data_IF_915273410519
#
_entry.id   IF_915273410519
#
_cell.length_a   1.000
_cell.length_b   1.000
_cell.length_c   1.000
_cell.angle_alpha   90.00
_cell.angle_beta   90.00
_cell.angle_gamma   90.00
#
_symmetry.space_group_name_H-M   'P 1'
#
loop_
_entity.id
_entity.type
_entity.pdbx_description
1 polymer ?
#
# COMPACT_ATOMS: atom_id res chain seq x y z
N UNK A 1 -6.80 20.38 -10.86
CA UNK A 1 -4.90 20.35 -10.22
C UNK A 1 -4.82 19.21 -11.33
N UNK A 2 -4.63 18.04 -11.34
CA UNK A 2 -4.22 16.40 -11.67
C UNK A 2 -4.65 16.60 -13.40
N UNK A 3 -5.84 16.88 -13.75
CA UNK A 3 -6.36 16.77 -14.99
C UNK A 3 -5.83 17.91 -15.70
N UNK A 4 -5.30 18.95 -15.51
CA UNK A 4 -4.84 19.97 -15.82
C UNK A 4 -3.53 20.35 -16.14
N UNK A 5 -2.57 19.35 -15.29
CA UNK A 5 -1.32 18.70 -15.34
C UNK A 5 -1.26 17.81 -16.35
N UNK A 6 -2.15 16.61 -16.27
CA UNK A 6 -1.35 15.65 -17.53
C UNK A 6 -2.04 16.35 -18.92
N UNK A 7 -3.25 17.21 -19.11
CA UNK A 7 -3.20 18.28 -20.81
C UNK A 7 -2.20 19.08 -20.91
N UNK A 8 -1.70 19.74 -19.81
CA UNK A 8 -0.63 20.55 -20.09
C UNK A 8 0.51 19.68 -20.61
N UNK A 9 0.69 18.61 -19.88
CA UNK A 9 2.19 18.08 -20.54
C UNK A 9 1.77 16.96 -21.79
N UNK A 10 0.83 17.10 -21.47
CA UNK A 10 0.07 16.37 -23.47
C UNK A 10 0.69 16.88 -24.82
N UNK A 11 0.45 18.24 -24.25
CA UNK A 11 0.74 19.82 -25.12
C UNK A 11 2.34 19.69 -25.40
N UNK A 12 3.03 19.13 -24.57
CA UNK A 12 4.52 19.49 -23.90
C UNK A 12 5.21 19.10 -26.22
N UNK A 13 5.65 19.43 -26.48
CA UNK A 13 6.09 19.17 -27.87
C UNK A 13 6.93 18.01 -27.98
N UNK A 14 7.96 17.66 -26.49
CA UNK A 14 8.76 16.48 -26.21
C UNK A 14 7.62 15.59 -25.95
N UNK A 15 6.25 15.22 -25.21
CA UNK A 15 5.61 14.24 -24.57
C UNK A 15 5.75 13.05 -25.75
N UNK A 16 6.07 13.16 -27.21
CA UNK A 16 6.17 12.01 -27.52
C UNK A 16 7.64 11.00 -27.89
N UNK A 17 8.29 11.49 -26.83
CA UNK A 17 9.76 10.72 -26.70
C UNK A 17 9.70 10.02 -25.18
N UNK A 18 10.22 8.61 -25.50
CA UNK A 18 10.37 8.17 -24.27
C UNK A 18 10.72 9.08 -23.04
N UNK A 19 9.73 8.83 -22.08
CA UNK A 19 9.87 9.25 -20.70
C UNK A 19 10.86 8.59 -19.97
N UNK A 20 11.76 9.20 -18.97
CA UNK A 20 11.75 8.66 -17.84
C UNK A 20 12.20 7.88 -16.87
N UNK A 21 12.36 6.74 -16.57
CA UNK A 21 12.09 5.47 -15.65
C UNK A 21 12.45 5.98 -14.50
N UNK A 22 13.40 6.88 -14.72
CA UNK A 22 14.25 7.52 -12.92
C UNK A 22 12.71 8.27 -12.22
N UNK A 23 11.97 8.87 -13.27
CA UNK A 23 10.99 10.00 -13.10
C UNK A 23 11.55 11.55 -13.73
N UNK A 24 11.05 11.95 -13.96
CA UNK A 24 11.05 13.33 -14.39
C UNK A 24 11.65 14.41 -12.74
N UNK A 25 12.57 15.34 -13.04
CA UNK A 25 13.46 15.98 -11.95
C UNK A 25 12.25 16.51 -10.88
N UNK A 26 10.95 16.95 -11.44
CA UNK A 26 10.14 17.51 -10.91
C UNK A 26 9.22 16.83 -10.16
N UNK A 27 8.81 15.26 -10.74
CA UNK A 27 8.31 14.26 -10.00
C UNK A 27 9.67 13.46 -9.61
N UNK A 28 10.36 13.26 -8.97
CA UNK A 28 11.05 13.22 -7.48
C UNK A 28 11.33 13.72 -6.72
N UNK A 29 11.39 15.11 -6.94
CA UNK A 29 11.09 16.44 -6.24
C UNK A 29 10.42 16.23 -5.40
N UNK A 30 8.85 16.24 -5.75
CA UNK A 30 7.49 15.91 -5.82
C UNK A 30 7.30 14.76 -4.23
N UNK A 31 8.32 13.77 -4.76
CA UNK A 31 7.70 12.15 -3.88
C UNK A 31 8.98 12.92 -2.87
N UNK A 32 9.54 13.30 -2.68
CA UNK A 32 10.81 13.92 -2.17
C UNK A 32 10.33 14.98 -0.52
N UNK A 33 9.40 15.91 -1.75
CA UNK A 33 8.85 16.95 -0.61
C UNK A 33 7.31 16.28 -0.45
N UNK A 34 6.89 15.61 -0.66
CA UNK A 34 5.60 14.55 0.45
C UNK A 34 6.23 13.88 1.00
N UNK A 35 7.60 13.18 1.45
CA UNK A 35 7.83 12.83 2.30
C UNK A 35 8.38 13.45 3.46
N UNK A 36 8.99 14.72 3.43
CA UNK A 36 9.57 15.77 4.30
C UNK A 36 7.93 16.24 4.73
N UNK A 37 7.01 16.90 3.81
CA UNK A 37 5.69 17.68 4.16
C UNK A 37 4.91 16.79 4.81
N UNK A 38 4.88 15.45 4.78
CA UNK A 38 3.84 14.59 4.59
C UNK A 38 4.16 13.64 5.89
N UNK A 39 5.15 13.29 6.26
CA UNK A 39 5.91 12.11 6.67
C UNK A 39 7.08 12.49 7.65
N UNK A 40 6.99 13.42 7.44
CA UNK A 40 7.84 14.15 8.22
C UNK A 40 9.95 13.36 8.20
N UNK A 41 9.64 13.27 7.22
CA UNK A 41 11.05 12.27 6.62
C UNK A 41 11.84 12.68 5.19
N UNK A 42 13.21 13.15 5.63
CA UNK A 42 13.98 14.06 4.69
C UNK A 42 14.43 12.80 3.92
N UNK A 43 14.28 12.37 2.99
CA UNK A 43 15.05 11.49 2.12
C UNK A 43 16.38 11.65 2.01
N UNK A 44 16.78 12.71 1.66
CA UNK A 44 18.49 12.86 1.76
C UNK A 44 19.03 12.68 2.62
N UNK A 45 18.60 12.71 3.88
CA UNK A 45 19.41 13.08 5.41
C UNK A 45 19.10 11.01 5.62
N UNK A 46 18.70 10.47 5.06
CA UNK A 46 18.83 8.96 5.55
C UNK A 46 19.52 8.11 4.02
N UNK A 47 20.00 8.98 3.31
CA UNK A 47 20.69 8.43 1.76
C UNK A 47 19.30 7.52 1.16
N UNK A 48 18.24 7.98 0.97
CA UNK A 48 17.32 7.29 0.36
C UNK A 48 16.85 7.52 -0.91
N UNK A 49 16.67 6.88 -1.83
CA UNK A 49 16.77 7.25 -3.21
C UNK A 49 15.00 6.94 -3.62
N UNK A 50 14.25 7.43 -4.61
CA UNK A 50 13.08 7.08 -5.16
C UNK A 50 13.16 7.13 -6.73
N UNK A 51 12.05 6.15 -7.18
CA UNK A 51 12.06 5.97 -8.44
C UNK A 51 9.67 5.82 -8.40
N UNK A 52 9.60 6.43 -9.86
CA UNK A 52 8.10 6.14 -9.62
C UNK A 52 7.73 4.57 -10.58
N UNK A 53 6.40 4.33 -10.47
CA UNK A 53 6.15 2.61 -10.54
C UNK A 53 4.91 3.03 -11.41
N UNK A 54 4.26 2.02 -12.50
CA UNK A 54 3.16 1.83 -12.87
C UNK A 54 2.10 1.30 -12.12
N UNK A 55 1.76 2.06 -10.99
CA UNK A 55 0.63 1.33 -9.80
C UNK A 55 1.37 0.63 -8.84
N UNK A 56 1.23 0.35 -7.80
CA UNK A 56 1.83 -0.05 -6.44
C UNK A 56 1.67 -1.64 -6.52
N UNK A 57 0.55 -2.26 -7.57
CA UNK A 57 0.95 -3.70 -7.56
C UNK A 57 1.59 -4.24 -9.07
N UNK A 58 2.41 -3.21 -9.62
CA UNK A 58 3.20 -3.81 -10.20
C UNK A 58 4.85 -3.73 -10.05
N UNK A 59 5.00 -2.68 -8.94
CA UNK A 59 6.02 -2.52 -7.95
C UNK A 59 5.76 -4.39 -7.46
N UNK A 60 4.87 -4.43 -6.27
CA UNK A 60 5.00 -5.59 -5.29
C UNK A 60 5.23 -6.78 -6.26
N UNK A 61 4.37 -6.72 -7.44
CA UNK A 61 4.39 -8.33 -7.97
C UNK A 61 6.06 -8.55 -8.63
N UNK A 62 6.71 -7.35 -9.40
CA UNK A 62 8.06 -7.80 -9.40
C UNK A 62 9.00 -7.54 -8.20
N UNK A 63 8.85 -7.16 -7.30
CA UNK A 63 9.75 -6.89 -6.06
C UNK A 63 11.02 -7.88 -5.56
N UNK A 64 10.66 -8.93 -5.50
CA UNK A 64 11.68 -10.23 -5.43
C UNK A 64 12.32 -10.56 -6.85
N UNK A 65 11.50 -10.04 -7.98
CA UNK A 65 12.69 -10.40 -9.07
C UNK A 65 13.65 -9.13 -8.99
N UNK A 66 12.61 -7.79 -8.77
CA UNK A 66 14.24 -6.76 -8.44
C UNK A 66 15.00 -6.66 -7.72
N UNK A 67 14.85 -7.54 -7.01
CA UNK A 67 15.86 -7.60 -6.02
C UNK A 67 16.59 -8.98 -6.05
N UNK A 68 16.41 -9.63 -7.26
CA UNK A 68 17.36 -10.58 -7.35
C UNK A 68 17.00 -11.98 -6.95
N UNK A 69 15.96 -12.25 -6.27
CA UNK A 69 15.52 -12.88 -5.45
C UNK A 69 14.86 -14.42 -6.30
N UNK A 70 15.18 -15.36 -5.69
CA UNK A 70 15.21 -16.86 -6.66
C UNK A 70 14.88 -18.02 -5.80
N UNK A 71 15.14 -19.52 -6.34
CA UNK A 71 15.30 -20.59 -5.75
C UNK A 71 16.11 -20.45 -4.84
N UNK A 72 15.70 -21.06 -3.44
CA UNK A 72 16.60 -21.32 -2.21
C UNK A 72 16.53 -19.90 -1.40
N UNK A 73 15.92 -18.81 -1.96
CA UNK A 73 15.48 -17.20 -0.81
C UNK A 73 14.07 -17.60 -0.28
N UNK A 74 13.97 -17.05 0.59
CA UNK A 74 12.54 -16.96 1.32
C UNK A 74 12.14 -15.38 1.64
N UNK A 75 11.04 -15.57 1.58
CA UNK A 75 9.84 -13.99 1.70
C UNK A 75 9.04 -14.03 2.50
N UNK A 76 9.39 -13.52 3.73
CA UNK A 76 7.93 -13.69 4.68
C UNK A 76 7.27 -12.17 4.08
N UNK A 77 5.83 -13.04 4.33
CA UNK A 77 4.53 -11.81 4.69
C UNK A 77 3.77 -12.51 5.75
N UNK A 78 2.91 -11.85 6.09
CA UNK A 78 1.62 -11.80 6.75
C UNK A 78 0.72 -13.18 6.17
N UNK A 79 0.10 -13.98 7.41
CA UNK A 79 -0.69 -14.51 6.51
C UNK A 79 -1.77 -14.72 6.40
N UNK A 80 -2.50 -13.47 6.51
CA UNK A 80 -3.76 -12.75 6.00
C UNK A 80 -3.40 -11.08 5.58
N UNK A 81 -3.23 -11.35 3.95
CA UNK A 81 -2.67 -10.31 3.40
C UNK A 81 -2.79 -10.21 2.19
N UNK A 82 -2.09 -9.26 1.56
CA UNK A 82 -2.25 -8.90 -0.01
C UNK A 82 -2.29 -10.25 -1.04
N UNK A 83 -2.60 -10.59 -1.58
CA UNK A 83 -2.63 -11.96 -2.39
C UNK A 83 -1.29 -11.47 -3.52
N UNK A 84 -1.17 -10.17 -4.11
CA UNK A 84 -0.22 -9.95 -4.57
C UNK A 84 1.58 -10.13 -3.92
N UNK A 85 1.37 -10.03 -2.92
CA UNK A 85 2.96 -10.25 -1.86
C UNK A 85 3.78 -11.90 -2.68
N UNK A 86 2.46 -12.92 -2.29
CA UNK A 86 3.08 -14.28 -2.54
C UNK A 86 2.98 -14.51 -3.71
N UNK A 87 2.03 -14.04 -4.79
CA UNK A 87 2.40 -14.07 -6.10
C UNK A 87 3.57 -13.22 -6.88
N UNK A 88 4.16 -13.21 -6.83
CA UNK A 88 5.36 -11.79 -7.21
C UNK A 88 6.39 -12.69 -6.23
N UNK A 89 6.62 -13.58 -5.18
CA UNK A 89 7.54 -14.09 -4.56
C UNK A 89 7.44 -15.20 -5.47
N UNK A 90 6.53 -15.92 -5.67
CA UNK A 90 6.43 -17.02 -6.35
C UNK A 90 6.97 -17.08 -8.30
N UNK A 91 6.18 -15.34 -8.93
CA UNK A 91 7.09 -15.14 -9.77
C UNK A 91 8.43 -15.64 -10.21
N UNK A 92 9.28 -15.04 -9.57
CA UNK A 92 10.52 -14.92 -8.53
C UNK A 92 10.99 -17.05 -8.68
N UNK A 93 10.49 -17.43 -8.36
CA UNK A 93 10.75 -18.60 -7.82
C UNK A 93 11.37 -19.42 -6.66
N UNK A 94 11.39 -18.29 -5.67
CA UNK A 94 11.43 -18.10 -4.20
C UNK A 94 10.36 -18.46 -3.45
N UNK A 95 10.82 -18.94 -2.43
CA UNK A 95 9.96 -19.66 -1.05
C UNK A 95 9.15 -18.53 -0.29
N UNK A 96 7.44 -18.81 -0.34
CA UNK A 96 6.93 -17.77 0.65
C UNK A 96 6.72 -18.77 1.98
N UNK A 97 7.25 -17.50 3.24
CA UNK A 97 7.02 -17.87 4.32
C UNK A 97 5.98 -17.31 5.32
N UNK A 98 5.13 -17.97 5.33
CA UNK A 98 3.52 -16.96 6.24
C UNK A 98 3.57 -17.32 7.43
N UNK A 99 3.72 -15.94 7.99
CA UNK A 99 3.77 -15.60 9.76
C UNK A 99 2.42 -14.94 10.28
N UNK A 100 1.56 -15.04 11.32
CA UNK A 100 0.41 -15.14 11.71
C UNK A 100 0.71 -13.23 11.79
N UNK A 101 2.22 -13.24 12.61
CA UNK A 101 2.44 -11.66 13.14
C UNK A 101 3.24 -11.89 12.44
N UNK A 102 4.08 -10.61 11.79
CA UNK A 102 5.55 -10.06 11.19
C UNK A 102 5.92 -9.23 12.03
N UNK A 103 5.48 -8.87 13.21
CA UNK A 103 6.05 -8.02 14.08
C UNK A 103 6.48 -9.16 15.46
N UNK A 104 6.52 -10.45 15.50
CA UNK A 104 6.68 -11.40 16.02
C UNK A 104 8.24 -12.13 15.31
N UNK A 105 8.80 -10.97 15.66
CA UNK A 105 10.35 -10.99 14.80
C UNK A 105 10.94 -12.85 15.05
N UNK A 106 10.37 -13.28 16.15
CA UNK A 106 11.09 -14.48 16.26
C UNK A 106 10.59 -15.68 15.77
N UNK A 107 9.63 -15.39 14.51
CA UNK A 107 8.71 -16.46 13.93
C UNK A 107 9.75 -16.51 12.63
N UNK A 108 10.19 -15.61 12.29
CA UNK A 108 11.22 -15.67 11.23
C UNK A 108 12.55 -14.87 10.85
N UNK A 109 12.72 -14.75 12.01
CA UNK A 109 14.49 -14.35 11.84
C UNK A 109 15.71 -15.00 11.94
N UNK A 110 14.88 -17.07 12.67
CA UNK A 110 15.49 -17.86 12.18
C UNK A 110 15.94 -18.66 11.47
N UNK A 111 15.02 -18.04 10.75
CA UNK A 111 15.00 -18.78 9.31
C UNK A 111 15.53 -18.98 8.43
N UNK A 112 16.39 -19.78 8.47
CA UNK A 112 17.60 -19.60 6.54
C UNK A 112 16.61 -19.17 4.96
N UNK A 113 17.69 -18.20 4.81
CA UNK A 113 17.65 -17.34 3.71
C UNK A 113 16.82 -16.62 3.99
N UNK A 114 15.96 -15.88 5.09
CA UNK A 114 14.80 -14.97 4.46
C UNK A 114 16.17 -13.66 3.84
N UNK A 115 15.28 -13.24 2.82
CA UNK A 115 15.83 -12.19 2.28
C UNK A 115 15.18 -11.02 2.05
N UNK A 116 13.96 -11.36 2.06
CA UNK A 116 13.08 -9.81 2.30
C UNK A 116 11.71 -10.15 3.25
N UNK A 117 11.02 -9.52 4.03
CA UNK A 117 9.81 -9.09 4.62
C UNK A 117 8.85 -8.32 4.60
N UNK A 118 7.70 -8.48 3.94
CA UNK A 118 6.15 -7.78 4.06
C UNK A 118 5.66 -7.59 4.90
N UNK A 119 6.10 -5.95 5.01
CA UNK A 119 5.12 -5.29 6.23
C UNK A 119 3.94 -4.07 5.57
N UNK A 120 2.64 -4.27 5.54
CA UNK A 120 1.38 -3.52 5.49
C UNK A 120 1.01 -3.09 6.10
N UNK A 121 1.12 -1.76 6.41
CA UNK A 121 0.71 -0.54 7.23
C UNK A 121 0.26 0.42 7.01
N UNK A 122 -0.52 0.93 7.39
CA UNK A 122 -2.10 0.25 7.05
C UNK A 122 -2.40 -1.06 6.32
N UNK A 123 -2.75 -1.83 7.05
CA UNK A 123 -3.42 -3.46 6.45
C UNK A 123 -4.15 -3.92 5.44
N UNK A 124 -4.45 -4.20 4.59
CA UNK A 124 -4.88 -4.47 3.38
C UNK A 124 -5.21 -6.23 3.86
N UNK A 125 -6.45 -6.78 3.89
CA UNK A 125 -7.24 -6.79 4.25
C UNK A 125 -7.83 -5.91 5.75
N UNK A 126 -7.16 -6.01 7.12
CA UNK A 126 -7.59 -5.89 8.30
C UNK A 126 -7.51 -4.02 8.56
N UNK A 127 -6.92 -3.82 8.14
CA UNK A 127 -6.91 -2.00 8.69
C UNK A 127 -6.25 -1.90 9.81
N UNK A 128 -5.65 -2.79 10.19
CA UNK A 128 -4.65 -2.56 11.72
C UNK A 128 -3.73 -1.71 11.09
N UNK A 129 -2.99 -1.23 11.81
CA UNK A 129 -1.97 -0.06 12.01
C UNK A 129 -0.48 -0.43 12.67
N UNK A 130 0.74 -0.70 12.48
CA UNK A 130 1.87 -1.22 13.08
C UNK A 130 2.01 0.47 13.87
N UNK A 131 2.84 0.16 15.26
CA UNK A 131 3.32 1.62 15.82
C UNK A 131 4.97 1.78 14.87
N UNK A 132 5.50 2.73 15.61
CA UNK A 132 6.74 3.45 15.54
C UNK A 132 7.91 1.68 15.63
N UNK A 133 7.25 1.58 16.89
CA UNK A 133 8.26 0.84 18.05
C UNK A 133 8.24 -1.12 17.48
N UNK A 134 7.31 -1.49 16.69
CA UNK A 134 7.46 -2.48 16.03
C UNK A 134 7.72 -2.32 14.36
N UNK A 135 7.95 -1.24 13.93
CA UNK A 135 8.53 -1.27 12.80
C UNK A 135 9.85 -0.97 12.85
N UNK A 136 10.51 -0.60 14.04
CA UNK A 136 11.30 -0.68 14.32
C UNK A 136 11.96 -1.75 14.77
N UNK A 137 11.18 -2.57 15.55
CA UNK A 137 12.15 -4.09 15.82
C UNK A 137 12.14 -5.11 14.57
N UNK A 138 11.07 -4.83 13.36
CA UNK A 138 10.91 -5.17 12.23
C UNK A 138 12.18 -4.97 11.59
N UNK A 139 12.30 -3.60 11.39
CA UNK A 139 13.75 -3.38 10.58
C UNK A 139 14.98 -3.52 11.47
N UNK A 140 15.60 -3.32 12.61
CA UNK A 140 16.36 -3.99 13.06
C UNK A 140 16.83 -5.69 12.99
N UNK A 141 15.61 -6.54 13.25
CA UNK A 141 15.53 -7.95 12.71
C UNK A 141 15.81 -8.35 11.61
N UNK A 142 15.33 -7.02 10.51
CA UNK A 142 15.88 -7.83 9.32
C UNK A 142 17.32 -7.80 8.81
N UNK A 143 17.90 -6.13 9.24
CA UNK A 143 18.84 -6.07 9.25
C UNK A 143 20.29 -6.87 9.58
N UNK A 144 19.76 -7.47 10.58
CA UNK A 144 20.85 -8.67 11.19
C UNK A 144 21.20 -9.88 10.65
N UNK A 145 20.16 -10.11 9.89
CA UNK A 145 20.17 -11.30 9.07
C UNK A 145 20.16 -10.76 7.62
N UNK A 146 20.60 -10.12 6.91
CA UNK A 146 20.50 -9.06 5.95
C UNK A 146 19.53 -9.30 4.95
N UNK A 147 18.47 -8.75 5.73
CA UNK A 147 16.88 -9.10 4.88
C UNK A 147 16.67 -7.61 4.75
N UNK A 148 15.50 -7.66 3.47
CA UNK A 148 15.14 -6.17 2.84
C UNK A 148 13.47 -6.16 3.69
N UNK A 149 13.41 -4.98 4.34
CA UNK A 149 12.12 -4.99 4.86
C UNK A 149 11.16 -4.08 3.58
N UNK A 150 10.21 -4.60 3.31
CA UNK A 150 9.11 -4.30 2.15
C UNK A 150 8.12 -3.79 2.84
N UNK A 151 8.09 -2.08 2.89
CA UNK A 151 6.63 -1.48 3.57
C UNK A 151 5.71 -1.12 2.75
N UNK A 152 4.58 -1.55 3.02
CA UNK A 152 3.57 -1.11 1.43
C UNK A 152 3.01 0.09 2.02
N UNK A 153 3.23 1.18 2.29
CA UNK A 153 2.08 2.04 2.91
C UNK A 153 1.13 2.77 2.04
N UNK A 154 0.71 2.29 1.30
CA UNK A 154 -0.40 2.55 0.61
C UNK A 154 -1.47 3.02 0.91
N UNK A 155 -1.36 2.62 2.25
CA UNK A 155 -2.88 3.24 3.02
C UNK A 155 -2.19 4.38 3.98
N UNK A 156 -1.79 5.12 4.10
CA UNK A 156 -0.42 5.52 5.21
C UNK A 156 -1.04 6.83 5.49
N UNK A 157 -1.83 7.57 4.34
CA UNK A 157 -2.72 8.85 4.16
C UNK A 157 -3.97 8.48 5.07
N UNK A 158 -4.59 7.17 5.37
CA UNK A 158 -5.97 6.99 5.39
C UNK A 158 -5.72 6.24 7.39
N UNK A 159 -4.64 6.98 7.82
CA UNK A 159 -4.69 7.17 9.58
C UNK A 159 -6.39 7.02 10.21
N UNK A 160 -7.13 6.65 10.98
CA UNK A 160 -8.39 6.51 11.67
C UNK A 160 -8.26 7.22 13.15
N UNK A 161 -7.09 6.92 13.71
CA UNK A 161 -6.62 6.79 14.99
C UNK A 161 -6.77 7.81 15.86
N UNK A 162 -7.50 8.57 16.54
CA UNK A 162 -7.46 9.40 17.53
C UNK A 162 -5.98 9.97 17.34
N UNK A 163 -5.50 11.34 17.74
CA UNK A 163 -4.57 11.69 18.09
C UNK A 163 -2.98 11.22 17.53
N UNK A 164 -3.18 10.54 16.57
CA UNK A 164 -2.32 10.14 15.16
C UNK A 164 -1.75 11.25 13.99
N UNK A 165 -2.57 12.27 13.81
CA UNK A 165 -2.56 13.53 12.94
C UNK A 165 -2.67 12.39 11.98
N UNK A 166 -3.93 11.70 11.57
CA UNK A 166 -4.19 10.67 10.71
C UNK A 166 -3.63 10.56 9.85
N UNK A 167 -2.35 9.94 10.00
CA UNK A 167 -0.66 9.74 9.48
C UNK A 167 -0.41 8.34 9.58
N UNK A 168 -0.50 7.30 9.21
CA UNK A 168 0.44 5.82 10.13
C UNK A 168 1.78 6.03 9.92
N UNK A 169 2.57 5.35 11.04
CA UNK A 169 4.12 5.53 11.06
C UNK A 169 4.30 5.31 9.77
N UNK A 170 6.11 5.21 9.52
CA UNK A 170 6.67 5.69 8.22
C UNK A 170 7.89 4.56 8.84
N UNK A 171 8.04 3.24 7.94
CA UNK A 171 9.47 2.77 8.20
C UNK A 171 10.40 3.46 7.56
N UNK A 172 10.67 4.67 6.97
CA UNK A 172 12.01 5.24 6.68
C UNK A 172 11.65 6.83 7.91
N UNK A 173 11.20 6.57 8.53
CA UNK A 173 11.08 7.96 10.06
C UNK A 173 12.18 7.37 10.97
N UNK A 174 13.19 8.27 11.11
CA UNK A 174 14.51 8.33 11.37
C UNK A 174 14.59 7.51 12.54
N UNK A 175 13.21 7.64 13.67
CA UNK A 175 12.99 6.85 14.62
C UNK A 175 12.52 5.45 14.63
N UNK A 176 12.19 5.29 13.03
CA UNK A 176 12.16 3.52 13.30
C UNK A 176 13.67 2.81 12.19
N UNK A 177 13.87 3.75 11.04
CA UNK A 177 15.19 3.26 10.52
C UNK A 177 16.78 3.42 10.88
N UNK A 178 16.86 4.12 12.71
CA UNK A 178 18.21 4.48 12.55
C UNK A 178 18.74 5.42 12.09
N UNK A 179 18.44 6.23 11.42
CA UNK A 179 18.81 7.54 10.46
C UNK A 179 19.43 7.10 8.94
N UNK A 180 18.93 5.61 8.69
CA UNK A 180 19.57 5.18 7.25
C UNK A 180 18.26 4.19 6.98
N UNK A 181 18.60 4.88 5.63
CA UNK A 181 17.06 4.04 4.51
C UNK A 181 17.90 2.65 4.33
N UNK A 182 19.05 1.99 4.83
CA UNK A 182 19.91 0.88 4.36
C UNK A 182 18.71 -0.37 4.36
N UNK A 183 18.54 -1.47 3.81
CA UNK A 183 18.17 -2.51 3.90
C UNK A 183 16.41 -2.05 3.73
N UNK A 184 15.94 -1.01 3.55
CA UNK A 184 14.52 -0.46 3.92
C UNK A 184 13.36 0.16 2.94
N UNK A 185 12.97 -0.64 2.20
CA UNK A 185 12.05 0.16 0.82
C UNK A 185 10.57 0.13 1.24
N UNK A 186 10.05 1.77 0.68
CA UNK A 186 8.60 2.06 1.09
C UNK A 186 7.87 1.79 -0.30
N UNK A 187 6.66 1.60 -0.48
CA UNK A 187 6.10 1.44 -1.55
C UNK A 187 5.06 2.04 -1.50
N UNK A 188 4.62 3.13 -2.04
CA UNK A 188 3.19 4.01 -1.72
C UNK A 188 2.70 4.55 -3.48
N UNK A 189 1.38 4.64 -3.19
CA UNK A 189 0.65 4.76 -4.10
C UNK A 189 -0.46 6.00 -3.73
N UNK A 190 -0.74 7.04 -5.42
CA UNK A 190 -2.16 8.12 -5.15
C UNK A 190 -2.51 7.37 -5.49
N UNK A 191 -3.33 5.77 -5.82
CA UNK A 191 -4.49 5.25 -5.85
C UNK A 191 -6.10 5.37 -5.18
N UNK A 192 -5.04 5.76 -3.85
CA UNK A 192 -6.01 5.24 -2.14
C UNK A 192 -6.22 7.28 -1.93
N UNK A 193 -4.81 7.75 -1.99
CA UNK A 193 -5.26 9.17 -0.90
C UNK A 193 -5.82 10.35 -1.82
N UNK A 194 -5.89 9.99 -3.28
CA UNK A 194 -5.97 10.92 -4.29
C UNK A 194 -6.66 10.10 -5.23
N UNK A 195 -7.84 9.19 -5.10
CA UNK A 195 -8.26 8.45 -6.04
C UNK A 195 -8.22 8.33 -7.44
N UNK A 196 -6.35 8.31 -8.15
CA UNK A 196 -6.23 8.21 -8.78
C UNK A 196 -5.75 6.65 -9.39
N UNK A 197 -6.20 5.35 -8.93
CA UNK A 197 -6.18 4.25 -9.65
C UNK A 197 -6.07 3.81 -10.93
N UNK A 198 -6.89 4.40 -11.57
CA UNK A 198 -6.96 4.28 -13.22
C UNK A 198 -5.14 5.09 -13.75
N UNK A 199 -5.15 5.87 -13.38
CA UNK A 199 -3.91 6.86 -13.72
C UNK A 199 -2.51 5.85 -13.46
N UNK A 200 -2.68 4.73 -12.68
CA UNK A 200 -1.64 3.73 -12.62
C UNK A 200 -0.21 4.99 -11.68
N UNK A 201 -0.45 5.48 -10.77
CA UNK A 201 0.44 6.46 -10.00
C UNK A 201 1.02 5.80 -9.02
N UNK A 202 2.02 5.49 -8.36
CA UNK A 202 3.19 4.90 -7.57
C UNK A 202 4.18 5.21 -7.24
N UNK A 203 5.39 4.80 -6.36
CA UNK A 203 6.52 5.02 -6.57
C UNK A 203 7.10 4.03 -5.06
N UNK A 204 8.46 3.61 -5.34
CA UNK A 204 9.40 3.06 -4.41
C UNK A 204 10.26 4.03 -4.14
N UNK A 205 10.69 4.58 -2.60
CA UNK A 205 11.39 5.02 -1.43
C UNK A 205 12.31 4.37 -1.03
N UNK A 206 13.22 4.57 -0.34
CA UNK A 206 14.31 3.97 0.34
C UNK A 206 15.74 3.71 -0.24
N UNK A 207 16.52 2.57 0.43
CA UNK A 207 17.86 2.26 -0.06
C UNK A 207 18.33 2.64 -1.45
N UNK A 208 19.21 3.54 -1.28
CA UNK A 208 19.28 4.24 -2.80
C UNK A 208 20.39 3.64 -3.53
N UNK A 209 21.00 2.63 -3.00
CA UNK A 209 21.55 1.49 -3.82
C UNK A 209 20.66 0.55 -4.20
N UNK A 210 19.75 -0.15 -3.59
CA UNK A 210 18.57 -0.39 -3.93
C UNK A 210 17.63 -0.06 -5.18
N UNK A 211 17.34 1.34 -5.10
CA UNK A 211 16.29 2.26 -6.07
C UNK A 211 17.38 2.08 -7.18
N UNK A 212 18.62 2.51 -7.10
CA UNK A 212 19.20 2.75 -8.22
C UNK A 212 19.70 1.35 -9.02
N UNK A 213 19.71 0.12 -8.65
CA UNK A 213 19.50 -1.12 -9.05
C UNK A 213 18.10 -1.17 -10.08
N UNK A 214 17.18 -0.93 -8.98
CA UNK A 214 15.67 -1.43 -9.36
C UNK A 214 15.77 -0.63 -10.84
N UNK A 215 16.05 0.84 -10.47
CA UNK A 215 15.40 1.61 -11.68
C UNK A 215 16.70 1.49 -12.90
N UNK A 216 17.85 0.77 -12.89
CA UNK A 216 18.32 0.31 -14.24
C UNK A 216 17.86 -0.69 -14.48
N UNK A 217 17.13 -2.10 -13.87
CA UNK A 217 16.86 -2.95 -14.19
C UNK A 217 15.28 -2.88 -14.87
N UNK A 218 14.20 -1.99 -14.06
CA UNK A 218 13.05 -1.34 -14.70
C UNK A 218 13.27 -0.77 -16.07
N UNK A 219 14.23 0.16 -16.37
CA UNK A 219 14.42 0.62 -17.85
C UNK A 219 14.59 -1.01 -18.64
N UNK A 220 15.09 -1.83 -18.66
CA UNK A 220 15.52 -2.78 -19.68
C UNK A 220 14.10 -3.80 -19.65
N UNK A 221 13.09 -3.86 -19.01
CA UNK A 221 11.73 -4.43 -18.74
C UNK A 221 10.50 -3.62 -19.35
N UNK A 222 11.00 -2.24 -19.30
CA UNK A 222 9.90 -1.43 -20.00
C UNK A 222 9.29 -0.94 -18.89
N UNK A 223 9.42 -0.76 -17.62
CA UNK A 223 8.28 -0.56 -16.94
C UNK A 223 9.08 0.96 -16.40
N UNK A 224 8.10 1.76 -17.05
CA UNK A 224 8.21 3.01 -17.25
C UNK A 224 6.58 4.01 -17.19
N UNK A 225 6.42 5.15 -16.31
CA UNK A 225 4.92 5.49 -16.32
C UNK A 225 5.17 6.75 -17.45
N UNK A 226 4.18 7.10 -18.13
CA UNK A 226 4.21 7.55 -19.54
C UNK A 226 4.21 9.09 -18.89
N UNK A 227 4.98 10.13 -20.01
CA UNK A 227 5.46 11.21 -19.54
C UNK A 227 4.67 12.30 -18.98
N UNK A 228 3.06 12.20 -19.32
CA UNK A 228 1.65 13.28 -19.04
C UNK A 228 1.45 12.92 -17.77
N UNK A 229 1.56 11.24 -17.35
CA UNK A 229 1.03 10.81 -16.46
C UNK A 229 2.54 10.86 -15.26
N UNK A 230 3.32 11.29 -15.14
CA UNK A 230 4.45 11.98 -14.20
C UNK A 230 4.26 13.33 -14.04
N UNK A 231 3.46 14.10 -14.77
CA UNK A 231 3.08 15.43 -14.29
C UNK A 231 2.07 15.52 -13.69
N UNK A 232 1.00 14.52 -13.95
CA UNK A 232 -0.13 14.49 -13.52
C UNK A 232 0.13 13.85 -11.94
N UNK A 233 1.14 12.66 -11.29
CA UNK A 233 1.49 12.21 -10.08
C UNK A 233 2.16 13.48 -9.52
N UNK A 234 3.25 14.16 -9.66
CA UNK A 234 3.86 15.25 -9.41
C UNK A 234 2.74 16.45 -8.68
N UNK A 235 1.75 16.74 -9.28
CA UNK A 235 0.42 17.82 -8.63
C UNK A 235 -0.39 16.85 -7.91
N UNK A 236 -0.68 15.74 -8.25
CA UNK A 236 -1.48 14.69 -7.17
C UNK A 236 -0.76 14.54 -5.58
N UNK A 237 0.73 14.81 -5.68
CA UNK A 237 1.62 14.50 -4.49
C UNK A 237 1.12 16.10 -3.72
N UNK A 238 1.19 16.86 -4.48
CA UNK A 238 1.36 18.30 -3.87
C UNK A 238 -0.10 18.87 -3.64
N UNK A 239 -1.07 18.32 -3.87
CA UNK A 239 -2.50 18.65 -3.74
C UNK A 239 -3.23 18.01 -2.80
N UNK A 240 -3.16 19.12 -1.24
CA UNK A 240 -3.06 18.17 0.07
C UNK A 240 -4.92 18.34 0.33
N UNK A 241 -5.36 19.64 -0.48
CA UNK A 241 -6.82 20.01 -0.62
C UNK A 241 -7.60 18.44 -0.89
N UNK A 242 -7.69 17.97 -1.57
CA UNK A 242 -8.43 17.26 -2.51
C UNK A 242 -7.84 15.96 -2.11
N UNK A 243 -6.94 15.45 -0.80
CA UNK A 243 -6.32 14.31 -0.07
C UNK A 243 -7.30 14.51 0.83
N UNK A 244 -7.27 15.71 1.45
CA UNK A 244 -8.02 16.27 2.69
C UNK A 244 -9.52 16.15 2.43
N UNK A 245 -10.37 16.39 1.45
CA UNK A 245 -11.78 15.88 0.87
C UNK A 245 -12.05 14.39 0.87
N UNK A 246 -10.82 13.87 0.21
CA UNK A 246 -11.20 12.34 -0.25
C UNK A 246 -11.20 11.81 1.32
N UNK A 247 -10.23 12.15 2.02
CA UNK A 247 -10.17 11.30 3.40
C UNK A 247 -11.34 11.17 4.10
N UNK A 248 -12.06 12.72 4.47
CA UNK A 248 -13.15 12.75 4.79
C UNK A 248 -14.39 12.42 4.10
N UNK A 249 -14.10 12.15 2.81
CA UNK A 249 -15.19 11.45 2.06
C UNK A 249 -15.29 9.94 2.49
N UNK A 250 -13.56 9.21 2.29
CA UNK A 250 -13.77 7.74 2.86
C UNK A 250 -14.18 7.85 4.55
N UNK A 251 -14.28 8.58 5.28
CA UNK A 251 -14.68 8.37 6.56
C UNK A 251 -15.96 8.11 6.86
N UNK A 252 -16.74 9.28 6.25
CA UNK A 252 -18.36 9.33 6.35
C UNK A 252 -18.78 7.87 5.42
N UNK A 253 -17.96 7.38 4.50
CA UNK A 253 -18.21 5.79 4.13
C UNK A 253 -18.69 5.04 5.15
N UNK A 254 -17.17 4.64 5.49
CA UNK A 254 -16.78 3.58 6.35
C UNK A 254 -17.97 3.78 7.98
N UNK A 255 -17.65 4.93 8.07
CA UNK A 255 -18.45 4.68 9.32
C UNK A 255 -20.11 4.31 9.11
N UNK A 256 -20.87 5.06 8.17
CA UNK A 256 -21.83 4.36 7.14
C UNK A 256 -21.99 2.98 6.86
N UNK A 257 -20.98 2.53 6.67
CA UNK A 257 -20.96 1.10 6.74
C UNK A 257 -20.81 0.05 7.66
N UNK A 258 -20.19 0.87 8.73
CA UNK A 258 -20.07 0.04 9.91
C UNK A 258 -21.35 0.21 10.67
N UNK A 259 -22.00 1.37 10.50
CA UNK A 259 -23.41 1.24 11.46
C UNK A 259 -24.25 0.24 10.68
N UNK A 260 -24.47 0.41 8.98
CA UNK A 260 -24.73 -0.54 8.56
C UNK A 260 -24.85 -1.89 8.96
N UNK A 261 -23.76 -2.60 8.93
CA UNK A 261 -23.03 -4.08 9.01
C UNK A 261 -23.54 -4.20 10.35
N UNK A 262 -23.54 -3.52 11.44
CA UNK A 262 -23.73 -4.07 12.62
C UNK A 262 -25.17 -3.80 12.81
N UNK A 263 -26.10 -3.54 12.05
CA UNK A 263 -27.59 -3.21 12.34
C UNK A 263 -27.89 -4.58 11.23
N UNK A 264 -27.42 -5.21 10.51
CA UNK A 264 -27.52 -6.48 9.41
C UNK A 264 -27.16 -7.34 10.66
N UNK A 265 -26.06 -7.70 11.84
CA UNK A 265 -25.47 -8.35 12.81
C UNK A 265 -24.00 -8.66 12.29
N UNK A 266 -23.57 -8.18 11.82
CA UNK A 266 -22.37 -8.53 11.40
C UNK A 266 -20.95 -7.67 12.70
N UNK A 267 -20.05 -8.54 13.46
CA UNK A 267 -19.06 -7.45 14.57
C UNK A 267 -18.69 -6.74 13.70
N UNK A 268 -19.13 -5.20 13.04
CA UNK A 268 -18.43 -4.29 12.30
C UNK A 268 -17.75 -3.56 13.29
N UNK A 269 -16.35 -2.84 13.20
CA UNK A 269 -15.69 -1.83 13.83
C UNK A 269 -14.89 -0.84 12.73
N UNK A 270 -14.99 0.36 13.12
CA UNK A 270 -13.77 1.30 12.04
C UNK A 270 -12.65 0.80 12.37
N UNK A 271 -12.26 0.76 10.90
CA UNK A 271 -10.58 0.00 11.32
C UNK A 271 -9.99 1.03 11.66
N UNK A 272 -8.66 0.66 12.43
CA UNK A 272 -7.43 1.47 12.49
C UNK A 272 -6.93 2.43 11.36
N UNK A 273 -6.95 1.87 10.34
CA UNK A 273 -6.64 2.46 8.79
C UNK A 273 -7.12 1.81 8.09
N UNK A 274 -6.51 2.35 6.45
CA UNK A 274 -7.38 1.93 5.03
C UNK A 274 -8.41 2.46 4.50
N UNK A 275 -8.87 1.15 4.00
CA UNK A 275 -10.79 1.74 3.43
C UNK A 275 -11.61 0.39 3.57
N UNK A 276 -11.36 -0.28 4.28
CA UNK A 276 -12.00 -1.57 4.59
C UNK A 276 -12.55 -1.80 5.85
N UNK A 277 -13.74 -2.54 5.65
CA UNK A 277 -14.33 -2.90 7.04
C UNK A 277 -14.10 -4.54 6.80
N UNK A 278 -13.79 -5.37 7.94
CA UNK A 278 -13.08 -6.63 7.63
C UNK A 278 -13.83 -7.12 8.54
N UNK A 279 -14.37 -8.14 8.36
CA UNK A 279 -15.18 -8.56 9.40
C UNK A 279 -15.72 -10.08 9.14
N UNK A 280 -16.05 -10.58 10.69
CA UNK A 280 -15.89 -12.64 10.31
C UNK A 280 -17.31 -12.49 9.83
N UNK A 281 -17.38 -13.66 8.79
CA UNK A 281 -18.73 -13.81 8.38
C UNK A 281 -19.38 -14.68 9.36
N UNK A 282 -20.69 -14.28 9.69
CA UNK A 282 -22.12 -14.78 9.95
C UNK A 282 -22.05 -16.18 10.62
N UNK A 283 -22.36 -16.92 9.05
CA UNK A 283 -22.57 -18.53 8.74
C UNK A 283 -20.76 -18.80 9.31
N UNK A 284 -19.85 -18.47 9.33
CA UNK A 284 -18.44 -18.77 9.23
C UNK A 284 -17.75 -19.09 8.31
N UNK A 285 -18.24 -18.90 7.16
CA UNK A 285 -17.99 -18.99 5.90
C UNK A 285 -18.28 -18.01 4.78
N UNK A 286 -17.05 -17.44 4.27
CA UNK A 286 -17.38 -16.20 3.50
C UNK A 286 -18.05 -16.26 2.22
N UNK A 287 -18.09 -17.32 1.76
CA UNK A 287 -18.57 -18.02 0.23
C UNK A 287 -20.19 -17.82 0.38
N UNK A 288 -20.66 -18.91 1.48
CA UNK A 288 -22.14 -18.47 1.85
C UNK A 288 -22.90 -17.34 2.73
N UNK A 289 -22.12 -16.26 2.96
CA UNK A 289 -22.39 -15.15 3.55
C UNK A 289 -22.77 -14.19 2.17
N UNK A 290 -21.42 -14.49 1.47
CA UNK A 290 -21.48 -13.41 -0.17
C UNK A 290 -22.96 -13.71 -1.12
N UNK A 291 -23.36 -15.02 -0.76
CA UNK A 291 -24.65 -15.10 -1.76
C UNK A 291 -25.50 -15.04 -0.90
N UNK A 292 -25.84 -14.90 0.49
CA UNK A 292 -26.97 -13.93 0.99
C UNK A 292 -26.56 -12.17 0.97
N UNK A 293 -25.65 -11.75 1.15
CA UNK A 293 -25.14 -10.32 0.54
C UNK A 293 -25.72 -10.42 -0.93
N UNK A 294 -25.62 -11.46 -1.84
CA UNK A 294 -26.01 -10.91 -3.25
C UNK A 294 -27.51 -10.94 -3.99
N UNK A 295 -28.27 -11.46 -2.63
CA UNK A 295 -29.34 -11.01 -3.19
C UNK A 295 -29.89 -9.70 -2.70
N UNK A 296 -29.47 -9.04 -2.02
CA UNK A 296 -29.32 -7.66 -1.84
C UNK A 296 -28.62 -6.98 -2.24
N UNK A 297 -27.87 -7.63 -3.56
CA UNK A 297 -26.83 -6.58 -4.50
C UNK A 297 -26.04 -6.48 -3.90
N UNK A 298 -25.50 -6.65 -2.77
CA UNK A 298 -24.10 -6.73 -2.10
C UNK A 298 -23.12 -7.24 -2.49
N UNK A 299 -21.45 -7.33 -2.70
CA UNK A 299 -20.58 -7.79 -3.37
C UNK A 299 -19.79 -7.51 -2.44
N UNK A 300 -18.98 -8.03 -1.66
CA UNK A 300 -17.94 -7.39 -0.47
C UNK A 300 -16.59 -8.57 -1.23
N UNK A 301 -15.59 -8.71 -1.10
CA UNK A 301 -14.49 -9.03 -1.61
C UNK A 301 -14.81 -10.66 -0.66
N UNK A 302 -14.49 -11.83 -0.73
CA UNK A 302 -14.19 -13.21 0.41
C UNK A 302 -13.20 -12.78 0.54
N UNK A 303 -13.17 -13.12 2.58
CA UNK A 303 -11.53 -13.26 2.54
C UNK A 303 -10.87 -14.65 3.10
N UNK A 304 -10.89 -15.69 1.74
CA UNK A 304 -10.53 -16.68 1.34
C UNK A 304 -9.27 -16.09 0.54
N UNK A 305 -9.48 -14.81 -0.68
CA UNK A 305 -8.65 -14.19 -1.27
C UNK A 305 -7.67 -13.87 -0.32
N UNK A 306 -7.53 -13.51 0.87
CA UNK A 306 -6.69 -12.95 1.69
C UNK A 306 -6.12 -13.97 2.91
N UNK A 307 -6.29 -14.96 2.48
CA UNK A 307 -5.82 -16.23 3.45
C UNK A 307 -7.18 -16.44 4.39
N UNK A 308 -8.40 -16.16 4.91
CA UNK A 308 -9.01 -15.80 5.94
C UNK A 308 -10.37 -16.20 5.17
N UNK A 309 -10.60 -17.66 5.12
CA UNK A 309 -12.14 -18.26 4.58
C UNK A 309 -13.19 -17.90 5.16
N UNK A 310 -13.27 -17.19 6.44
CA UNK A 310 -13.59 -16.88 7.35
C UNK A 310 -14.71 -15.80 7.59
N UNK A 311 -13.71 -14.95 6.80
CA UNK A 311 -14.16 -13.29 6.81
C UNK A 311 -14.51 -12.41 5.56
N UNK A 312 -15.05 -11.34 5.79
CA UNK A 312 -15.25 -10.46 4.47
C UNK A 312 -14.85 -9.35 4.09
N UNK A 313 -14.29 -8.83 3.61
CA UNK A 313 -13.67 -6.75 3.05
C UNK A 313 -14.74 -6.68 2.32
N UNK A 314 -15.28 -5.34 2.93
CA UNK A 314 -16.01 -4.56 2.80
C UNK A 314 -15.40 -2.96 2.07
N UNK A 315 -15.70 -2.51 1.00
CA UNK A 315 -15.06 -1.29 0.39
C UNK A 315 -15.47 0.45 0.30
N UNK A 316 -15.07 0.80 1.00
CA UNK A 316 -15.26 2.32 1.19
C UNK A 316 -15.20 2.83 -0.24
N UNK A 317 -14.45 2.47 -1.26
CA UNK A 317 -14.42 2.62 -2.39
C UNK A 317 -15.56 3.40 -3.84
N UNK A 318 -16.92 2.56 -3.43
CA UNK A 318 -17.70 3.15 -4.26
C UNK A 318 -18.69 4.43 -4.11
N UNK A 319 -19.55 4.66 -5.24
CA UNK A 319 -19.74 6.40 -5.01
C UNK A 319 -20.79 6.20 -3.64
N UNK A 320 -20.99 8.06 -3.29
CA UNK A 320 -21.83 7.81 -2.02
C UNK A 320 -23.48 7.41 -2.04
N UNK A 321 -23.33 7.50 -3.04
CA UNK A 321 -25.09 7.08 -3.85
C UNK A 321 -25.39 5.49 -3.77
N UNK A 322 -24.43 4.75 -4.03
CA UNK A 322 -23.74 3.07 -3.88
C UNK A 322 -23.72 2.90 -2.44
N UNK A 323 -22.67 3.58 -1.88
CA UNK A 323 -23.29 2.79 -0.22
C UNK A 323 -23.96 3.40 1.01
N UNK A 324 -24.87 4.52 0.03
CA UNK A 324 -25.75 4.80 1.12
C UNK A 324 -27.05 3.68 0.44
N UNK A 325 -27.76 3.50 -0.36
CA UNK A 325 -28.03 2.36 -1.28
C UNK A 325 -28.05 1.02 -0.16
N UNK A 326 -26.42 0.97 -0.45
CA UNK A 326 -26.00 -0.64 0.33
C UNK A 326 -26.15 -0.51 2.00
N UNK A 327 -26.53 0.68 2.29
CA UNK A 327 -27.00 0.95 4.04
C UNK A 327 -28.36 0.96 3.80
N UNK A 328 -28.85 1.46 3.10
CA UNK A 328 -30.51 1.23 3.03
C UNK A 328 -30.66 -0.68 2.91
N UNK A 329 -29.96 -1.44 2.23
CA UNK A 329 -30.76 -2.40 1.71
C UNK A 329 -30.23 -3.43 2.99
N UNK A 330 -29.16 -2.81 3.70
CA UNK A 330 -28.79 -3.66 5.38
C UNK A 330 -29.33 -3.41 5.98
N UNK A 331 -30.54 -2.61 5.88
CA UNK A 331 -31.57 -2.55 7.06
C UNK A 331 -31.69 -1.21 7.61
N UNK A 332 -30.47 -0.47 7.80
CA UNK A 332 -30.20 0.98 8.16
C UNK A 332 -30.56 2.28 8.09
#
# INVERSE_FOLDING_TARGET
AVRGALTAASDDPNAYGYPATAGTAELRAAISDWFRDRRGVDLGAINAGNVPTVGSKEAVALMASLLHLGPGDVVVQPRVSYPTYEIGTQLAGATVLKVDDVSDVESWRSVPNVKAVWVNSPCNPTGETLSREWLHEIVAAARQIGAVVLSDECYAMLDWRTGQGGVAPCALDPQVCEGSADGVLVLYSLSKQSNMAGYRTAFIAGDYALVARMTAYRKQIGQIIPGPVQAAMAEGLRDGDAVREQKARYERRLSALVGALRAYGYDAAMPQGALYVWVKARSGDCWQDMADLARLGIVPSPGEFYGAPDHLRFSATATDGAIADACRRLGA
#
